data_IF_921771380454
#
_entry.id   IF_921771380454
#
_cell.length_a   1.000
_cell.length_b   1.000
_cell.length_c   1.000
_cell.angle_alpha   90.00
_cell.angle_beta   90.00
_cell.angle_gamma   90.00
#
_symmetry.space_group_name_H-M   'P 1'
#
loop_
_entity.id
_entity.type
_entity.pdbx_description
1 polymer ?
#
# COMPACT_ATOMS: atom_id res chain seq x y z
N UNK A 1 -7.32 -12.95 -1.79
CA UNK A 1 -6.72 -11.03 -1.75
C UNK A 1 -6.43 -10.56 -0.76
N UNK A 2 -7.19 -9.58 -0.40
CA UNK A 2 -7.01 -8.79 0.87
C UNK A 2 -7.01 -9.12 2.32
N UNK A 3 -7.88 -9.87 2.44
CA UNK A 3 -8.23 -10.72 4.17
C UNK A 3 -6.72 -11.61 4.46
N UNK A 4 -5.78 -12.13 3.58
CA UNK A 4 -4.99 -12.89 4.01
C UNK A 4 -3.63 -11.78 3.25
N UNK A 5 -3.47 -10.97 2.72
CA UNK A 5 -2.15 -10.70 2.16
C UNK A 5 -1.59 -11.25 1.54
N UNK A 6 -2.49 -11.88 0.38
CA UNK A 6 -1.42 -13.12 -0.18
C UNK A 6 -1.08 -14.28 -0.04
N UNK A 7 -1.33 -14.50 1.51
CA UNK A 7 -0.37 -15.79 1.92
C UNK A 7 -0.90 -17.32 1.26
N UNK A 8 -2.25 -17.42 0.44
CA UNK A 8 -2.61 -18.16 -0.15
C UNK A 8 -2.39 -18.49 -1.65
N UNK A 9 -1.40 -17.23 -1.87
CA UNK A 9 -1.70 -16.85 -3.68
C UNK A 9 -0.05 -16.66 -3.77
N UNK A 10 1.02 -17.00 -3.15
CA UNK A 10 2.64 -17.06 -3.09
C UNK A 10 3.23 -18.14 -2.96
N UNK A 11 3.93 -17.60 -3.19
CA UNK A 11 5.64 -18.80 -2.63
C UNK A 11 5.60 -18.10 -0.96
N UNK A 12 6.32 -18.81 -0.04
CA UNK A 12 6.65 -18.41 1.40
C UNK A 12 7.28 -17.06 0.84
N UNK A 13 8.06 -17.57 0.14
CA UNK A 13 9.83 -16.29 -0.11
C UNK A 13 8.96 -14.85 -0.62
N UNK A 14 8.36 -15.23 -1.35
CA UNK A 14 7.58 -14.18 -2.38
C UNK A 14 6.63 -13.19 -1.62
N UNK A 15 5.93 -13.51 -0.74
CA UNK A 15 5.14 -13.09 0.50
C UNK A 15 5.84 -12.43 1.46
N UNK A 16 6.70 -12.92 1.34
CA UNK A 16 7.87 -11.96 2.74
C UNK A 16 8.51 -10.86 1.88
N UNK A 17 8.80 -11.60 0.87
CA UNK A 17 9.56 -10.19 -0.10
C UNK A 17 8.06 -8.89 -0.40
N UNK A 18 7.00 -9.16 -0.42
CA UNK A 18 5.96 -8.67 -0.33
C UNK A 18 5.61 -7.77 1.01
N UNK A 19 5.46 -8.17 1.99
CA UNK A 19 5.04 -7.34 3.05
C UNK A 19 6.44 -6.94 3.54
N UNK A 20 7.77 -7.34 3.12
CA UNK A 20 8.83 -6.57 3.74
C UNK A 20 8.67 -4.91 2.44
N UNK A 21 8.36 -5.23 1.24
CA UNK A 21 8.13 -3.97 0.68
C UNK A 21 6.76 -3.18 1.16
N UNK A 22 5.72 -3.60 1.57
CA UNK A 22 4.79 -3.06 1.78
C UNK A 22 4.78 -1.76 3.42
N UNK A 23 5.18 -2.77 4.40
CA UNK A 23 5.57 -2.21 5.35
C UNK A 23 6.49 -0.71 5.25
N UNK A 24 7.31 -1.31 4.48
CA UNK A 24 8.55 -0.10 3.90
C UNK A 24 7.94 1.10 3.27
N UNK A 25 6.95 1.08 2.44
CA UNK A 25 5.99 1.87 1.66
C UNK A 25 4.89 2.57 2.84
N UNK A 26 4.47 1.74 3.64
CA UNK A 26 3.19 2.15 4.63
C UNK A 26 3.60 2.66 6.16
N UNK A 27 5.20 2.44 6.02
CA UNK A 27 5.50 3.19 7.76
C UNK A 27 5.37 4.45 8.18
N UNK A 28 5.01 4.24 9.13
CA UNK A 28 5.01 5.87 9.94
C UNK A 28 5.18 5.68 10.89
N UNK A 29 6.23 6.56 11.51
CA UNK A 29 6.97 7.02 12.59
C UNK A 29 5.98 7.21 13.44
N UNK A 30 5.12 8.04 13.37
CA UNK A 30 3.95 8.71 14.41
C UNK A 30 2.84 8.00 14.49
N UNK A 31 2.87 6.67 13.90
CA UNK A 31 2.03 5.57 14.67
C UNK A 31 2.38 5.07 16.26
N UNK A 32 3.78 5.01 16.79
CA UNK A 32 4.02 5.22 17.64
C UNK A 32 3.39 5.79 18.88
N UNK A 33 3.58 7.21 18.29
CA UNK A 33 2.77 7.96 18.85
C UNK A 33 1.45 7.96 19.53
N UNK A 34 0.73 7.58 18.78
CA UNK A 34 -0.76 7.13 18.64
C UNK A 34 -1.33 6.06 19.91
N UNK A 35 -0.15 5.06 20.42
CA UNK A 35 -0.13 3.77 21.06
C UNK A 35 0.16 4.54 22.73
N UNK A 36 0.96 5.57 22.35
CA UNK A 36 1.09 6.31 23.94
C UNK A 36 -0.49 6.95 24.16
N UNK A 37 -0.99 7.83 23.23
CA UNK A 37 -1.89 8.76 23.56
C UNK A 37 -3.07 7.76 24.39
N UNK A 38 -3.28 6.77 24.42
CA UNK A 38 -4.36 5.80 25.04
C UNK A 38 -4.13 5.23 26.56
N UNK A 39 -2.87 5.78 27.06
CA UNK A 39 -2.59 5.62 28.26
C UNK A 39 -3.10 7.12 29.56
N UNK A 40 -3.63 8.41 28.76
CA UNK A 40 -3.54 9.46 29.22
C UNK A 40 -4.94 9.96 28.94
N UNK A 41 -5.77 10.10 29.81
CA UNK A 41 -7.22 10.38 29.86
C UNK A 41 -6.86 11.86 29.60
N UNK A 42 -7.21 12.97 28.66
CA UNK A 42 -7.22 14.35 28.78
C UNK A 42 -5.86 14.99 28.47
N UNK A 43 -5.52 15.51 27.14
CA UNK A 43 -5.35 16.54 27.13
C UNK A 43 -4.97 16.92 25.52
N UNK A 44 -5.57 17.46 24.66
CA UNK A 44 -5.34 18.17 23.07
C UNK A 44 -4.19 19.38 23.54
N UNK A 45 -3.13 18.37 23.49
CA UNK A 45 -1.76 18.62 22.90
C UNK A 45 -1.18 18.29 21.75
N UNK A 46 -1.57 19.17 20.84
CA UNK A 46 -0.59 19.28 19.53
C UNK A 46 0.87 18.74 20.23
N UNK A 47 0.92 17.64 20.75
CA UNK A 47 2.41 17.45 20.87
C UNK A 47 3.25 17.44 19.52
N UNK A 48 3.76 18.80 19.74
CA UNK A 48 4.69 19.00 18.39
C UNK A 48 6.36 18.34 19.21
N UNK A 49 6.14 16.49 19.20
CA UNK A 49 6.84 15.69 19.48
C UNK A 49 8.16 16.12 18.94
N UNK A 50 9.12 16.33 19.86
CA UNK A 50 10.40 16.59 19.41
C UNK A 50 10.87 16.01 18.05
N UNK A 51 10.20 17.11 16.91
CA UNK A 51 10.73 16.27 15.66
C UNK A 51 12.02 15.70 15.16
N UNK A 52 12.55 14.36 16.01
CA UNK A 52 13.81 13.83 15.42
C UNK A 52 13.91 14.28 14.07
N UNK A 53 14.99 14.80 13.99
CA UNK A 53 15.48 15.66 12.60
C UNK A 53 14.77 15.29 11.45
N UNK A 54 14.21 15.83 10.05
CA UNK A 54 14.05 14.73 9.10
C UNK A 54 15.25 13.64 8.41
N UNK A 55 16.55 14.23 8.56
CA UNK A 55 17.70 13.64 8.86
C UNK A 55 17.85 12.25 9.42
N UNK A 56 16.98 12.00 10.73
CA UNK A 56 17.56 10.77 11.38
C UNK A 56 15.97 9.32 10.26
N UNK A 57 15.31 10.02 9.41
CA UNK A 57 14.58 8.96 9.08
C UNK A 57 14.68 8.20 7.80
N UNK A 58 14.77 7.06 7.14
CA UNK A 58 14.81 6.63 5.63
C UNK A 58 14.66 7.27 4.44
N UNK A 59 15.19 7.13 3.45
CA UNK A 59 14.60 7.98 2.47
C UNK A 59 13.10 7.74 1.97
N UNK A 60 12.42 6.80 2.17
CA UNK A 60 11.02 6.65 1.77
C UNK A 60 10.43 7.13 2.76
N UNK A 61 11.19 7.29 4.36
CA UNK A 61 10.10 7.59 5.78
C UNK A 61 9.80 9.08 5.29
N UNK A 62 10.92 10.43 5.03
CA UNK A 62 10.97 11.04 4.45
C UNK A 62 10.36 11.74 3.56
N UNK A 63 10.14 10.60 2.76
CA UNK A 63 8.95 11.33 1.69
C UNK A 63 7.39 10.81 1.88
N UNK A 64 7.35 10.11 2.36
CA UNK A 64 5.67 9.63 3.45
C UNK A 64 5.47 10.96 4.17
N UNK A 65 6.22 11.26 5.16
CA UNK A 65 5.96 12.55 5.86
C UNK A 65 5.81 13.98 5.02
N UNK A 66 6.08 13.93 4.06
CA UNK A 66 5.94 15.07 3.03
C UNK A 66 4.66 15.04 2.67
N UNK A 67 4.26 14.01 2.21
CA UNK A 67 3.05 13.97 1.31
C UNK A 67 2.02 13.53 2.35
N UNK A 68 2.07 13.89 3.63
CA UNK A 68 0.98 13.70 4.69
C UNK A 68 0.74 14.80 5.31
N UNK A 69 1.61 15.99 4.97
CA UNK A 69 1.58 17.13 5.77
C UNK A 69 0.28 17.92 4.73
N UNK A 70 -0.47 17.50 3.84
CA UNK A 70 -1.64 17.91 2.50
C UNK A 70 -2.59 17.52 2.33
N UNK A 71 -2.97 16.23 3.03
CA UNK A 71 -4.15 15.59 3.15
C UNK A 71 -4.90 15.04 4.55
N UNK A 72 -5.84 15.24 5.07
CA UNK A 72 -6.95 15.00 5.54
C UNK A 72 -7.10 13.74 6.12
N UNK A 73 -7.30 13.09 4.37
CA UNK A 73 -7.95 11.63 4.43
C UNK A 73 -5.87 11.07 4.09
N UNK A 74 -5.73 10.09 4.70
CA UNK A 74 -4.18 9.69 4.20
C UNK A 74 -3.76 9.10 3.38
N UNK A 75 -2.65 9.11 2.73
CA UNK A 75 -1.96 8.67 1.69
C UNK A 75 -2.88 6.68 1.09
N UNK A 76 -3.37 6.39 -0.18
CA UNK A 76 -4.03 5.55 -0.31
C UNK A 76 -2.74 4.14 -0.16
N UNK A 77 -2.90 3.11 0.42
CA UNK A 77 -1.77 2.20 0.66
C UNK A 77 -1.17 1.68 -0.33
N UNK A 78 -0.23 1.11 -0.51
CA UNK A 78 0.74 0.70 -1.52
C UNK A 78 -0.21 -0.79 -1.88
N UNK A 79 -0.63 -1.86 -1.06
CA UNK A 79 -1.61 -2.49 -0.98
C UNK A 79 -2.83 -2.66 -2.18
N UNK A 80 -3.24 -1.83 -2.08
CA UNK A 80 -4.35 -1.07 -3.41
C UNK A 80 -4.07 -1.64 -4.40
N UNK A 81 -2.62 -0.68 -5.05
CA UNK A 81 -1.77 -0.71 -6.60
C UNK A 81 -1.38 -2.02 -6.72
N UNK A 82 -0.92 -2.81 -5.51
CA UNK A 82 -0.76 -4.26 -5.86
C UNK A 82 -1.75 -4.98 -6.76
N UNK A 83 -3.32 -5.21 -5.34
CA UNK A 83 -4.45 -5.34 -6.41
C UNK A 83 -4.55 -5.14 -7.89
N UNK A 84 -4.16 -3.55 -7.70
CA UNK A 84 -4.71 -3.21 -8.90
C UNK A 84 -3.74 -3.97 -10.37
N UNK A 85 -2.50 -4.10 -9.92
CA UNK A 85 -1.45 -4.14 -10.51
C UNK A 85 -2.10 -5.46 -10.97
N UNK A 86 -2.74 -6.51 -10.28
CA UNK A 86 -2.85 -7.91 -10.55
C UNK A 86 -3.80 -8.28 -11.32
N UNK A 87 -5.17 -7.19 -11.12
CA UNK A 87 -6.25 -7.52 -11.94
C UNK A 87 -5.94 -6.64 -13.14
N UNK A 88 -5.00 -5.55 -13.30
CA UNK A 88 -4.77 -5.13 -14.47
C UNK A 88 -4.23 -6.07 -15.05
N UNK A 89 -3.10 -6.74 -15.15
CA UNK A 89 -2.30 -8.20 -16.04
C UNK A 89 -3.32 -9.24 -16.30
N UNK A 90 -4.62 -9.58 -15.34
CA UNK A 90 -5.49 -10.45 -15.52
C UNK A 90 -6.96 -9.58 -16.73
N UNK A 91 -6.52 -8.34 -17.08
CA UNK A 91 -7.41 -7.53 -17.31
C UNK A 91 -8.59 -7.99 -18.32
N UNK A 92 -7.53 -8.75 -19.78
CA UNK A 92 -7.93 -9.20 -20.86
C UNK A 92 -8.53 -10.67 -20.49
N UNK A 93 -8.56 -11.56 -19.85
CA UNK A 93 -9.43 -12.66 -19.71
C UNK A 93 -10.21 -12.21 -18.92
N UNK A 94 -9.95 -11.51 -17.67
CA UNK A 94 -11.39 -11.16 -16.69
C UNK A 94 -12.65 -10.75 -18.02
N UNK A 95 -12.28 -9.78 -18.88
CA UNK A 95 -12.97 -8.94 -19.85
C UNK A 95 -13.72 -10.00 -20.67
N UNK A 96 -12.80 -11.16 -20.90
CA UNK A 96 -13.52 -11.70 -21.86
C UNK A 96 -14.38 -13.18 -21.38
N UNK A 97 -13.71 -13.72 -20.43
CA UNK A 97 -14.17 -15.27 -19.67
C UNK A 97 -15.71 -14.86 -18.71
N UNK A 98 -15.18 -13.66 -18.02
CA UNK A 98 -16.38 -13.72 -16.85
C UNK A 98 -17.57 -12.85 -17.10
N UNK A 99 -18.58 -14.27 -17.06
CA UNK A 99 -19.51 -13.37 -17.25
C UNK A 99 -20.90 -13.18 -15.50
N UNK A 100 -20.06 -13.90 -14.77
CA UNK A 100 -20.41 -13.29 -13.38
C UNK A 100 -19.35 -13.51 -12.36
N UNK A 101 -19.68 -13.34 -11.14
CA UNK A 101 -18.34 -12.90 -10.23
C UNK A 101 -17.65 -13.60 -9.71
N UNK A 102 -18.24 -15.56 -9.56
CA UNK A 102 -17.56 -16.73 -9.54
C UNK A 102 -16.64 -16.97 -10.58
N UNK A 103 -17.03 -16.49 -11.77
CA UNK A 103 -15.84 -16.65 -12.58
C UNK A 103 -14.68 -15.74 -12.71
N UNK A 104 -14.93 -14.72 -11.97
CA UNK A 104 -13.61 -13.58 -11.91
C UNK A 104 -12.78 -14.49 -10.40
N UNK A 105 -13.75 -14.87 -9.62
CA UNK A 105 -12.98 -15.74 -8.37
C UNK A 105 -12.15 -16.65 -8.87
N UNK A 106 -12.44 -17.60 -9.89
CA UNK A 106 -11.72 -18.66 -10.54
C UNK A 106 -10.73 -17.95 -11.47
N UNK A 107 -11.06 -17.18 -12.17
CA UNK A 107 -10.16 -16.81 -12.72
C UNK A 107 -8.49 -16.02 -11.86
N UNK A 108 -9.13 -15.48 -10.84
CA UNK A 108 -7.92 -14.68 -10.28
C UNK A 108 -7.37 -15.81 -9.28
N UNK A 109 -8.32 -16.78 -8.76
CA UNK A 109 -7.83 -17.93 -7.86
C UNK A 109 -6.35 -18.77 -8.81
N UNK A 110 -7.12 -19.06 -10.41
CA UNK A 110 -5.92 -19.86 -11.02
C UNK A 110 -4.42 -18.97 -11.46
N UNK A 111 -5.15 -17.49 -11.48
CA UNK A 111 -3.41 -17.06 -11.57
C UNK A 111 -2.34 -17.20 -10.34
N UNK A 112 -3.09 -17.08 -9.35
CA UNK A 112 -2.51 -17.29 -7.42
C UNK A 112 -1.32 -18.19 -7.45
N UNK A 113 -1.07 -19.54 -8.50
CA UNK A 113 0.12 -20.32 -8.22
C UNK A 113 1.14 -19.78 -9.54
N UNK A 114 1.30 -18.94 -10.01
CA UNK A 114 2.25 -18.14 -10.68
C UNK A 114 2.01 -16.70 -10.85
N UNK A 115 1.72 -16.06 -9.73
CA UNK A 115 2.33 -14.38 -9.51
C UNK A 115 3.46 -14.19 -9.53
N UNK A 116 3.91 -13.62 -10.19
CA UNK A 116 5.54 -12.98 -10.28
C UNK A 116 5.54 -11.76 -9.26
N UNK A 117 5.77 -11.91 -7.96
CA UNK A 117 5.78 -11.16 -6.97
C UNK A 117 6.27 -9.48 -7.42
N UNK A 118 7.42 -9.99 -7.69
CA UNK A 118 8.35 -9.03 -7.94
C UNK A 118 7.93 -8.03 -9.67
N UNK A 119 7.51 -8.73 -10.55
CA UNK A 119 6.70 -7.78 -11.22
C UNK A 119 5.66 -6.67 -11.04
N UNK A 120 4.52 -7.54 -10.01
CA UNK A 120 3.29 -7.07 -9.81
C UNK A 120 3.96 -6.04 -8.75
N UNK A 121 5.14 -6.11 -8.15
CA UNK A 121 5.27 -4.94 -7.35
C UNK A 121 5.98 -3.52 -8.15
N UNK A 122 6.30 -4.24 -9.12
CA UNK A 122 7.03 -3.09 -10.42
C UNK A 122 5.70 -2.25 -10.69
N UNK A 123 4.89 -3.19 -11.18
CA UNK A 123 3.54 -1.94 -11.94
C UNK A 123 3.02 -1.25 -10.93
N UNK A 124 2.56 -2.12 -9.89
CA UNK A 124 2.00 -1.86 -8.66
C UNK A 124 2.79 0.06 -7.70
N UNK A 125 4.37 0.27 -7.99
CA UNK A 125 4.90 0.92 -7.75
C UNK A 125 5.01 2.07 -8.67
N UNK A 126 5.04 1.76 -10.42
CA UNK A 126 4.29 2.52 -11.28
C UNK A 126 3.19 3.44 -10.93
N UNK A 127 2.23 2.75 -10.99
CA UNK A 127 0.10 3.19 -11.03
C UNK A 127 0.33 4.19 -9.10
N UNK A 128 1.08 3.89 -8.46
CA UNK A 128 0.99 4.41 -7.13
C UNK A 128 1.73 5.71 -7.75
N UNK A 129 2.84 6.25 -8.16
CA UNK A 129 3.52 7.34 -8.74
C UNK A 129 2.65 8.02 -9.71
N UNK A 130 1.82 7.44 -10.59
CA UNK A 130 1.13 8.20 -11.62
C UNK A 130 -0.15 8.98 -10.83
N UNK A 131 -0.69 7.96 -9.96
CA UNK A 131 -1.72 8.35 -8.76
C UNK A 131 -1.57 9.74 -8.16
N UNK A 132 -0.13 9.76 -7.34
CA UNK A 132 0.02 10.48 -7.10
C UNK A 132 0.62 12.23 -7.47
N UNK A 133 1.26 11.90 -8.26
CA UNK A 133 1.17 12.74 -9.64
C UNK A 133 0.17 13.85 -10.14
N UNK A 134 -1.13 12.87 -10.16
CA UNK A 134 -2.38 13.18 -10.87
C UNK A 134 -3.08 13.80 -9.49
N UNK A 135 -2.70 13.83 -8.19
CA UNK A 135 -3.22 14.38 -7.19
C UNK A 135 -2.21 15.39 -6.73
N UNK A 136 -1.59 15.83 -7.29
CA UNK A 136 -0.77 16.92 -7.34
C UNK A 136 -1.44 17.83 -8.17
N UNK A 137 -1.45 17.58 -9.87
CA UNK A 137 -1.83 18.59 -10.78
C UNK A 137 -3.44 18.73 -10.34
N UNK A 138 -4.06 18.22 -10.03
CA UNK A 138 -5.61 18.45 -9.22
C UNK A 138 -5.59 19.40 -7.91
N UNK A 139 -4.77 19.60 -7.31
CA UNK A 139 -4.18 20.61 -5.92
C UNK A 139 -4.10 22.40 -6.51
N UNK A 140 -3.02 21.85 -7.80
CA UNK A 140 -2.19 23.14 -7.83
C UNK A 140 -3.96 23.58 -9.36
#
# INVERSE_FOLDING_TARGET
MFMVLFRRELSFGDSLYLWEMMWALEYDPGICSTYEEDNTGAVVHKIEGKVKSIRQFGKYERENMKKRANDGDGPVPISVFLVASVLKENSTKLLQEARGIDDIIRILNNVNGNLDAKRACVVALKLHRKYHKKLQEKKS
#
